data_IF_037893057697
#
_entry.id   IF_037893057697
#
_cell.length_a   1.000
_cell.length_b   1.000
_cell.length_c   1.000
_cell.angle_alpha   90.00
_cell.angle_beta   90.00
_cell.angle_gamma   90.00
#
_symmetry.space_group_name_H-M   'P 1'
#
loop_
_entity.id
_entity.type
_entity.pdbx_description
1 polymer ?
#
# COMPACT_ATOMS: atom_id res chain seq x y z
N UNK A 1 14.25 8.22 22.75
CA UNK A 1 14.58 6.59 22.28
C UNK A 1 15.23 7.32 20.81
N UNK A 2 16.29 5.83 21.15
CA UNK A 2 17.51 6.07 19.88
C UNK A 2 16.98 5.65 18.53
N UNK A 3 16.57 6.59 17.37
CA UNK A 3 16.07 5.65 16.02
C UNK A 3 17.04 4.88 15.60
N UNK A 4 16.40 3.94 14.98
CA UNK A 4 16.39 3.25 14.10
C UNK A 4 17.30 3.20 12.73
N UNK A 5 18.41 3.21 12.41
CA UNK A 5 18.97 3.71 10.94
C UNK A 5 18.38 2.85 10.36
N UNK A 6 17.69 3.19 9.22
CA UNK A 6 17.29 2.33 7.83
C UNK A 6 17.92 1.16 7.00
N UNK A 7 19.07 1.60 7.27
CA UNK A 7 20.05 0.52 6.16
C UNK A 7 20.77 -0.48 7.51
N UNK A 8 20.68 -0.32 8.92
CA UNK A 8 20.55 -1.11 10.01
C UNK A 8 19.86 -2.20 10.20
N UNK A 9 18.04 -1.90 9.54
CA UNK A 9 17.32 -2.63 9.73
C UNK A 9 17.29 -3.48 8.25
N UNK A 10 17.34 -2.71 7.74
CA UNK A 10 17.96 -3.87 5.86
C UNK A 10 18.79 -5.15 6.06
N UNK A 11 19.84 -4.35 6.82
CA UNK A 11 20.91 -5.52 7.18
C UNK A 11 20.80 -6.80 7.61
N UNK A 12 19.95 -6.17 8.69
CA UNK A 12 19.14 -7.29 9.63
C UNK A 12 18.56 -8.19 8.96
N UNK A 13 17.65 -7.48 8.57
CA UNK A 13 16.57 -8.67 7.24
C UNK A 13 17.57 -9.42 6.09
N UNK A 14 18.25 -8.76 5.37
CA UNK A 14 19.08 -9.28 4.66
C UNK A 14 19.84 -10.35 5.40
N UNK A 15 20.02 -10.46 6.68
CA UNK A 15 20.94 -11.55 7.41
C UNK A 15 20.13 -12.79 7.38
N UNK A 16 19.01 -12.51 8.44
CA UNK A 16 17.50 -13.58 8.28
C UNK A 16 17.46 -14.40 7.19
N UNK A 17 17.56 -13.54 5.43
CA UNK A 17 17.35 -14.31 4.60
C UNK A 17 18.49 -15.01 4.12
N UNK A 18 19.80 -14.76 3.82
CA UNK A 18 21.36 -15.32 4.03
C UNK A 18 21.37 -16.56 5.30
N UNK A 19 21.16 -16.37 6.26
CA UNK A 19 21.07 -17.27 7.18
C UNK A 19 20.18 -18.37 7.19
N UNK A 20 18.88 -18.51 6.19
CA UNK A 20 17.71 -19.13 5.61
C UNK A 20 17.23 -19.31 7.22
N UNK A 21 16.78 -18.01 7.57
CA UNK A 21 15.38 -18.26 8.96
C UNK A 21 14.54 -19.04 8.83
N UNK A 22 13.93 -19.48 9.66
CA UNK A 22 13.06 -20.67 9.35
C UNK A 22 11.54 -19.72 9.62
N UNK A 23 10.55 -20.53 9.48
CA UNK A 23 9.31 -19.58 10.01
C UNK A 23 8.33 -20.44 11.29
N UNK A 24 7.89 -20.14 12.45
CA UNK A 24 7.15 -20.81 12.96
C UNK A 24 6.24 -19.50 13.06
N UNK A 25 4.47 -19.33 12.98
CA UNK A 25 3.60 -19.01 13.77
C UNK A 25 4.00 -18.17 14.82
N UNK A 26 4.04 -17.29 15.48
CA UNK A 26 3.70 -16.33 16.51
C UNK A 26 5.53 -16.33 17.09
N UNK A 27 6.52 -16.84 15.97
CA UNK A 27 7.76 -16.40 16.76
C UNK A 27 8.33 -15.50 16.26
N UNK A 28 9.34 -14.58 17.00
CA UNK A 28 10.04 -13.41 17.23
C UNK A 28 11.33 -13.89 17.98
N UNK A 29 12.24 -15.08 17.42
CA UNK A 29 13.28 -15.53 18.21
C UNK A 29 14.67 -15.36 16.70
N UNK A 30 15.99 -15.39 17.17
CA UNK A 30 17.03 -15.70 16.26
C UNK A 30 16.82 -17.42 15.90
N UNK A 31 16.84 -16.82 14.56
CA UNK A 31 17.11 -18.03 13.26
C UNK A 31 15.18 -18.64 13.21
N UNK A 32 14.24 -18.25 14.30
CA UNK A 32 13.16 -18.56 13.60
C UNK A 32 11.83 -16.61 14.56
N UNK A 33 11.31 -16.30 12.93
CA UNK A 33 10.21 -15.87 13.12
C UNK A 33 8.56 -15.66 11.85
N UNK A 34 7.67 -15.43 12.62
CA UNK A 34 6.94 -15.16 11.49
C UNK A 34 6.60 -14.27 10.95
N UNK A 35 6.32 -13.79 9.87
CA UNK A 35 6.07 -12.11 9.52
C UNK A 35 6.09 -11.03 9.98
N UNK A 36 5.55 -10.53 10.89
CA UNK A 36 5.16 -9.85 11.63
C UNK A 36 6.68 -9.76 12.83
N UNK A 37 7.04 -11.26 13.50
CA UNK A 37 7.92 -11.42 14.56
C UNK A 37 8.96 -10.90 13.50
N UNK A 38 9.70 -10.87 12.87
CA UNK A 38 10.64 -10.58 11.85
C UNK A 38 10.65 -8.75 12.70
N UNK A 39 10.06 -7.89 12.23
CA UNK A 39 9.98 -6.45 12.87
C UNK A 39 10.28 -6.66 14.32
N UNK A 40 9.29 -7.53 14.75
CA UNK A 40 9.43 -7.43 16.55
C UNK A 40 10.98 -7.90 16.85
N UNK A 41 11.58 -8.63 16.56
CA UNK A 41 12.56 -8.97 16.59
C UNK A 41 14.21 -8.33 16.16
N UNK A 42 13.62 -7.01 14.87
CA UNK A 42 14.56 -6.41 14.21
C UNK A 42 14.09 -5.40 15.47
N UNK A 43 13.53 -4.71 16.06
CA UNK A 43 12.98 -3.66 16.70
C UNK A 43 14.20 -3.95 18.53
N UNK A 44 13.77 -5.18 18.87
CA UNK A 44 14.45 -5.45 19.94
C UNK A 44 15.58 -5.57 19.89
N UNK A 45 16.17 -5.97 18.75
CA UNK A 45 18.00 -6.05 18.70
C UNK A 45 18.77 -4.85 18.23
N UNK A 46 17.87 -3.69 17.79
CA UNK A 46 18.77 -2.45 17.06
C UNK A 46 18.34 -1.41 18.25
N UNK A 47 16.81 -1.57 18.79
CA UNK A 47 16.67 -0.30 19.88
C UNK A 47 15.98 -0.64 21.21
N UNK A 48 16.13 -1.96 21.56
CA UNK A 48 15.43 -2.97 22.57
C UNK A 48 14.31 -2.79 22.53
N UNK A 49 13.48 -2.37 21.89
CA UNK A 49 12.02 -1.79 21.57
C UNK A 49 11.42 -2.88 21.76
N UNK A 50 9.93 -3.22 21.84
CA UNK A 50 8.99 -4.09 21.89
C UNK A 50 7.78 -3.53 21.38
N UNK A 51 7.63 -4.06 19.98
CA UNK A 51 6.46 -3.58 18.91
C UNK A 51 5.57 -4.44 18.92
N UNK A 52 4.24 -4.33 18.59
CA UNK A 52 3.06 -5.04 17.99
C UNK A 52 3.18 -5.82 17.54
N UNK A 53 3.27 -7.13 17.91
CA UNK A 53 3.24 -8.35 17.27
C UNK A 53 2.06 -8.86 16.46
N UNK A 54 1.57 -9.28 15.26
CA UNK A 54 0.69 -9.21 14.07
C UNK A 54 0.50 -8.68 13.17
N UNK A 55 0.71 -8.13 11.59
CA UNK A 55 0.36 -7.63 10.77
C UNK A 55 -0.62 -6.45 10.92
N UNK A 56 -1.67 -6.53 11.55
CA UNK A 56 -2.94 -5.78 11.62
C UNK A 56 -1.93 -5.27 12.44
N UNK A 57 -1.88 -5.17 13.63
CA UNK A 57 -1.73 -4.31 14.69
C UNK A 57 -0.17 -3.61 13.94
N UNK A 58 0.72 -3.87 13.64
CA UNK A 58 1.56 -3.37 13.03
C UNK A 58 1.15 -2.12 11.65
N UNK A 59 0.59 -2.25 10.77
CA UNK A 59 -0.35 -1.67 9.86
C UNK A 59 -0.65 -0.31 10.33
N UNK A 60 -1.89 -0.43 11.69
CA UNK A 60 -2.24 0.38 12.40
C UNK A 60 -1.65 1.20 12.99
N UNK A 61 -0.80 0.82 13.85
CA UNK A 61 0.12 1.88 14.83
C UNK A 61 1.24 1.48 15.36
N UNK A 62 2.04 1.06 14.35
CA UNK A 62 3.37 0.78 14.15
C UNK A 62 4.25 1.53 12.36
N UNK A 63 3.20 2.48 11.76
CA UNK A 63 3.71 3.10 11.09
C UNK A 63 3.86 4.38 10.87
N UNK A 64 4.47 5.19 10.25
CA UNK A 64 4.54 6.47 10.10
C UNK A 64 4.42 6.99 8.93
N UNK A 65 3.55 7.94 9.25
CA UNK A 65 2.61 8.61 7.73
C UNK A 65 1.53 7.93 7.58
N UNK A 66 1.09 7.57 6.12
CA UNK A 66 0.50 6.69 5.49
C UNK A 66 0.98 5.63 4.57
N UNK A 67 -0.25 5.33 4.31
CA UNK A 67 0.22 3.82 3.51
C UNK A 67 0.20 4.02 2.24
N UNK A 68 1.25 3.60 1.37
CA UNK A 68 0.95 4.23 0.10
C UNK A 68 1.37 3.26 -0.83
N UNK A 69 0.52 2.91 -2.40
CA UNK A 69 0.63 2.38 -2.78
C UNK A 69 2.15 1.75 -3.22
N UNK A 70 2.60 0.44 -3.72
CA UNK A 70 3.74 -0.31 -3.74
C UNK A 70 4.44 0.50 -5.23
N UNK A 71 4.06 0.93 -5.84
CA UNK A 71 5.01 1.68 -6.81
C UNK A 71 5.78 2.72 -6.31
N UNK A 72 5.50 3.44 -4.65
CA UNK A 72 5.96 4.19 -4.42
C UNK A 72 7.32 3.93 -3.36
N UNK A 73 7.33 2.30 -3.63
CA UNK A 73 8.15 1.74 -2.22
C UNK A 73 10.15 2.16 -2.45
N UNK A 74 10.49 2.27 -1.42
CA UNK A 74 11.88 2.63 -0.93
C UNK A 74 12.76 1.86 -0.19
N UNK A 75 13.88 1.79 0.40
CA UNK A 75 14.18 0.95 0.74
C UNK A 75 14.49 0.68 2.23
N UNK A 76 13.67 -0.21 2.89
CA UNK A 76 13.44 -0.06 4.49
C UNK A 76 12.13 0.19 4.61
N UNK A 77 11.07 0.22 3.77
CA UNK A 77 10.11 0.51 3.80
C UNK A 77 9.52 -0.77 4.54
N UNK A 78 7.99 -1.00 5.32
CA UNK A 78 7.15 -1.92 5.35
C UNK A 78 6.42 -1.94 4.62
N UNK A 79 6.01 -3.50 3.70
CA UNK A 79 5.15 -3.53 2.86
C UNK A 79 3.93 -4.93 3.15
N UNK A 80 2.96 -4.71 2.82
CA UNK A 80 1.76 -5.12 3.26
C UNK A 80 1.10 -6.22 2.34
N UNK A 81 0.80 -7.34 2.93
CA UNK A 81 -0.67 -7.59 1.87
C UNK A 81 -1.90 -7.90 2.50
N UNK A 82 -3.29 -7.13 1.53
CA UNK A 82 -4.14 -6.92 2.53
C UNK A 82 -5.33 -7.74 1.75
N UNK A 83 -6.49 -7.94 2.47
CA UNK A 83 -7.62 -8.32 1.87
C UNK A 83 -8.65 -7.56 2.41
N UNK A 84 -9.95 -7.01 1.48
CA UNK A 84 -10.85 -6.35 1.67
C UNK A 84 -12.13 -6.99 2.24
N UNK A 85 -12.79 -6.12 2.87
CA UNK A 85 -14.16 -7.15 3.27
C UNK A 85 -14.82 -7.65 2.42
N UNK A 86 -15.08 -8.95 2.22
CA UNK A 86 -15.87 -10.09 1.22
C UNK A 86 -15.09 -10.76 0.34
N UNK A 87 -13.85 -10.18 0.24
CA UNK A 87 -12.66 -11.28 -0.39
C UNK A 87 -12.66 -12.69 0.31
N UNK A 88 -13.00 -13.66 -0.63
CA UNK A 88 -12.10 -14.73 -0.16
C UNK A 88 -10.79 -14.44 0.53
N UNK A 89 -11.05 -15.66 1.16
CA UNK A 89 -9.98 -15.65 2.95
C UNK A 89 -10.28 -14.50 3.74
N UNK A 90 -10.62 -13.33 3.83
CA UNK A 90 -11.24 -12.01 4.04
C UNK A 90 -11.16 -12.79 6.18
N UNK A 91 -10.31 -12.68 7.47
CA UNK A 91 -10.39 -13.06 8.19
C UNK A 91 -9.62 -11.68 9.26
N UNK A 92 -10.36 -10.54 9.14
CA UNK A 92 -10.21 -9.68 9.72
C UNK A 92 -10.36 -10.30 11.66
N UNK A 93 -9.39 -10.19 12.81
CA UNK A 93 -9.99 -10.65 14.07
C UNK A 93 -10.77 -9.77 14.58
N UNK A 94 -11.65 -9.75 15.14
CA UNK A 94 -12.74 -9.12 15.78
C UNK A 94 -12.37 -7.96 16.46
N UNK A 95 -11.12 -7.80 17.27
CA UNK A 95 -10.75 -6.90 17.70
C UNK A 95 -10.75 -5.33 17.35
N UNK A 96 -10.34 -5.74 15.57
CA UNK A 96 -9.81 -4.86 14.67
C UNK A 96 -11.49 -4.62 14.06
N UNK A 97 -12.41 -4.88 14.13
CA UNK A 97 -14.29 -4.92 13.32
C UNK A 97 -14.71 -3.86 14.17
N UNK A 98 -15.83 -3.12 13.53
CA UNK A 98 -16.01 -2.00 13.76
C UNK A 98 -16.92 -2.19 15.24
N UNK A 99 -16.38 -1.36 16.21
CA UNK A 99 -16.66 -1.57 17.64
C UNK A 99 -15.64 -2.48 18.46
N UNK A 100 -14.65 -3.20 17.87
CA UNK A 100 -13.83 -3.52 18.30
C UNK A 100 -12.83 -2.91 19.21
N UNK A 101 -11.98 -3.51 20.25
CA UNK A 101 -10.92 -2.26 21.11
C UNK A 101 -10.01 -2.39 20.34
N UNK A 102 -9.31 -2.19 19.01
CA UNK A 102 -8.51 -2.19 18.63
C UNK A 102 -8.99 -1.33 16.91
N UNK A 103 -10.08 -1.34 16.62
CA UNK A 103 -10.68 -0.43 15.54
C UNK A 103 -10.03 1.20 15.27
N UNK A 104 -9.47 1.20 14.06
CA UNK A 104 -9.39 2.35 13.95
C UNK A 104 -10.04 2.71 12.84
N UNK A 105 -11.56 2.72 12.24
CA UNK A 105 -11.88 2.95 11.08
C UNK A 105 -11.60 2.06 9.83
N UNK A 106 -10.46 1.43 10.12
CA UNK A 106 -10.34 0.66 8.75
C UNK A 106 -10.34 -0.64 9.19
N UNK A 107 -11.00 -1.36 7.66
CA UNK A 107 -11.83 -2.85 7.65
C UNK A 107 -10.84 -3.76 6.93
N UNK A 108 -9.94 -3.49 6.13
CA UNK A 108 -8.44 -4.34 5.51
C UNK A 108 -7.97 -5.55 6.44
N UNK A 109 -7.70 -5.95 6.31
CA UNK A 109 -7.07 -7.58 7.02
C UNK A 109 -5.72 -7.47 6.03
N UNK A 110 -4.93 -6.98 6.92
CA UNK A 110 -3.47 -6.99 6.83
C UNK A 110 -2.52 -8.41 7.56
N UNK A 111 -2.89 -9.45 6.51
CA UNK A 111 -2.54 -10.63 6.69
C UNK A 111 -0.94 -11.01 6.62
N UNK A 112 -0.51 -10.23 5.72
CA UNK A 112 1.22 -10.79 5.66
C UNK A 112 2.04 -9.23 5.97
N UNK A 113 3.30 -9.17 6.31
CA UNK A 113 4.06 -7.84 6.09
C UNK A 113 5.53 -8.38 5.88
N UNK A 114 6.25 -7.28 5.18
CA UNK A 114 7.78 -7.55 4.64
C UNK A 114 8.32 -6.43 4.89
N UNK A 115 9.80 -6.29 4.98
CA UNK A 115 10.47 -5.06 4.74
C UNK A 115 10.76 -5.19 3.32
N UNK A 116 10.77 -3.89 2.78
CA UNK A 116 11.32 -3.40 1.33
C UNK A 116 12.92 -3.31 1.57
N UNK A 117 13.49 -4.47 0.75
CA UNK A 117 15.22 -4.28 0.59
C UNK A 117 15.44 -3.39 -0.24
N UNK A 118 17.14 -3.02 -0.10
CA UNK A 118 17.85 -2.50 -0.71
C UNK A 118 17.34 -1.90 -2.18
N UNK A 119 17.35 -3.12 -2.63
CA UNK A 119 16.69 -2.90 -4.58
C UNK A 119 15.17 -2.60 -3.85
N UNK A 120 14.43 -1.61 -4.31
CA UNK A 120 12.86 -1.73 -3.73
C UNK A 120 12.07 -2.62 -4.82
N UNK A 121 12.97 -3.28 -5.56
CA UNK A 121 12.02 -3.89 -6.21
C UNK A 121 11.39 -5.24 -5.72
N UNK A 122 12.06 -5.66 -4.36
CA UNK A 122 12.18 -7.02 -3.57
C UNK A 122 11.49 -6.70 -2.27
N UNK A 123 10.85 -7.49 -1.36
CA UNK A 123 10.68 -7.48 -0.25
C UNK A 123 10.94 -8.77 0.50
N UNK A 124 11.75 -8.11 1.47
CA UNK A 124 12.64 -9.56 2.26
C UNK A 124 11.40 -10.28 3.36
N UNK A 125 10.69 -11.13 3.82
CA UNK A 125 9.90 -11.58 4.86
C UNK A 125 10.13 -13.24 4.73
N UNK A 126 9.45 -13.52 6.10
CA UNK A 126 9.12 -14.65 6.63
C UNK A 126 7.76 -14.97 5.99
N UNK A 127 7.93 -16.20 5.16
CA UNK A 127 6.63 -16.34 4.37
C UNK A 127 5.90 -17.32 4.87
N UNK A 128 6.36 -18.80 5.05
CA UNK A 128 5.72 -20.20 5.58
C UNK A 128 6.24 -21.08 6.26
N UNK A 129 5.93 -21.86 6.49
CA UNK A 129 6.78 -22.91 7.03
C UNK A 129 7.83 -23.58 5.91
N UNK A 130 7.56 -23.95 5.07
CA UNK A 130 7.78 -24.59 3.98
C UNK A 130 8.85 -23.62 3.10
N UNK A 131 8.72 -22.12 3.38
CA UNK A 131 9.75 -21.13 2.51
C UNK A 131 10.71 -20.86 3.16
N UNK A 132 10.29 -20.48 4.64
CA UNK A 132 11.21 -20.19 5.72
C UNK A 132 11.21 -18.71 5.63
N UNK A 133 12.28 -17.98 5.73
CA UNK A 133 12.68 -16.36 5.66
C UNK A 133 12.90 -16.40 4.04
N UNK A 134 12.08 -15.48 3.36
CA UNK A 134 12.74 -15.42 1.75
C UNK A 134 12.85 -14.07 1.24
N UNK A 135 12.99 -13.94 -0.15
CA UNK A 135 12.88 -12.55 -0.95
C UNK A 135 12.40 -12.92 -1.63
N UNK A 136 11.01 -12.14 -2.19
CA UNK A 136 10.08 -11.99 -3.32
C UNK A 136 10.19 -10.66 -3.76
N UNK A 137 9.15 -10.55 -5.18
CA UNK A 137 9.70 -9.32 -5.95
C UNK A 137 8.43 -8.70 -5.33
N UNK A 138 8.34 -7.41 -5.07
CA UNK A 138 7.18 -6.60 -4.49
C UNK A 138 6.17 -6.32 -5.82
N UNK A 139 5.24 -7.41 -5.92
CA UNK A 139 4.47 -6.61 -6.97
C UNK A 139 2.82 -7.02 -6.64
N UNK A 140 1.87 -6.34 -6.97
CA UNK A 140 0.58 -6.93 -7.01
C UNK A 140 0.37 -8.13 -7.57
N UNK A 141 1.22 -8.94 -8.76
CA UNK A 141 1.34 -10.25 -8.60
C UNK A 141 1.09 -10.95 -8.03
N UNK A 142 2.38 -10.78 -6.68
CA UNK A 142 2.21 -11.80 -5.54
C UNK A 142 2.09 -11.10 -4.96
N UNK A 143 0.61 -10.39 -4.26
CA UNK A 143 -0.13 -10.41 -3.91
C UNK A 143 0.44 -8.76 -2.59
N UNK A 144 1.17 -8.04 -2.92
CA UNK A 144 1.90 -6.50 -2.33
C UNK A 144 1.19 -5.87 -2.58
N UNK A 145 0.49 -5.31 -1.40
CA UNK A 145 -0.83 -3.70 -1.49
C UNK A 145 0.03 -2.31 -1.89
N UNK A 146 0.42 -2.39 -0.68
CA UNK A 146 1.04 -1.32 0.32
C UNK A 146 2.34 -0.79 0.65
N UNK A 147 2.94 -0.06 0.76
CA UNK A 147 4.12 0.41 1.49
C UNK A 147 3.53 1.22 2.58
N UNK A 148 4.53 1.68 3.89
CA UNK A 148 4.63 2.82 4.87
C UNK A 148 6.14 2.82 5.08
N UNK A 149 6.36 3.55 5.84
CA UNK A 149 7.17 4.20 6.74
C UNK A 149 6.98 3.56 7.85
N UNK A 150 8.46 2.70 8.79
CA UNK A 150 8.26 2.46 9.77
C UNK A 150 8.67 3.53 10.86
N UNK A 151 7.56 2.98 12.55
CA UNK A 151 7.89 4.78 13.23
C UNK A 151 9.70 4.06 13.96
N UNK A 152 10.27 5.06 14.69
CA UNK A 152 10.87 5.41 14.97
C UNK A 152 12.48 4.48 13.83
N UNK A 153 12.38 4.58 12.56
CA UNK A 153 13.05 4.32 12.44
C UNK A 153 13.85 5.73 11.26
N UNK A 154 14.95 5.87 11.31
CA UNK A 154 15.43 7.18 10.82
C UNK A 154 15.95 6.92 9.16
N UNK A 155 15.59 7.56 7.97
CA UNK A 155 15.28 7.54 6.63
C UNK A 155 15.75 8.51 6.22
N UNK A 156 17.26 8.33 5.31
CA UNK A 156 17.86 9.43 4.42
C UNK A 156 17.13 10.32 3.43
N UNK A 157 16.98 11.59 3.96
CA UNK A 157 16.15 12.97 3.24
C UNK A 157 15.30 13.30 4.25
N UNK A 158 15.57 12.95 5.71
CA UNK A 158 14.37 13.71 6.86
C UNK A 158 13.28 13.38 6.81
N UNK A 159 12.02 12.19 7.36
CA UNK A 159 10.78 12.57 8.05
C UNK A 159 11.02 13.58 9.35
N UNK A 160 10.65 14.78 9.05
CA UNK A 160 9.99 15.52 9.48
C UNK A 160 8.90 15.04 10.18
N UNK A 161 8.82 14.48 11.63
CA UNK A 161 7.61 13.83 12.35
C UNK A 161 7.60 15.04 13.48
N UNK A 162 6.94 15.69 12.31
CA UNK A 162 5.98 17.10 13.35
C UNK A 162 5.36 18.26 11.88
N UNK A 163 4.67 18.32 11.98
CA UNK A 163 3.99 19.65 10.86
C UNK A 163 4.83 20.59 10.77
N UNK A 164 5.86 20.77 9.74
CA UNK A 164 6.62 21.96 8.88
C UNK A 164 6.78 22.17 7.39
N UNK A 165 6.28 23.02 6.87
CA UNK A 165 6.47 23.59 5.73
C UNK A 165 7.39 22.95 5.15
N UNK A 166 7.42 22.18 3.50
CA UNK A 166 7.78 21.59 2.64
C UNK A 166 7.92 20.15 1.65
N UNK A 167 7.08 19.24 2.46
CA UNK A 167 7.06 18.31 2.10
C UNK A 167 6.22 18.14 0.66
N UNK A 168 6.59 17.81 -0.09
CA UNK A 168 5.63 18.04 -1.28
C UNK A 168 4.58 16.81 -1.61
N UNK A 169 3.43 16.91 -0.65
CA UNK A 169 2.25 16.58 -0.24
C UNK A 169 1.68 15.16 -1.45
N UNK A 170 1.43 14.36 -1.74
CA UNK A 170 0.96 13.45 -2.59
C UNK A 170 -0.29 14.07 -2.97
N UNK A 171 -0.05 14.04 -4.01
CA UNK A 171 -1.77 14.68 -4.78
C UNK A 171 -2.45 13.70 -5.44
N UNK A 172 -3.87 13.79 -5.57
CA UNK A 172 -4.66 13.09 -6.46
C UNK A 172 -5.87 14.33 -7.08
N UNK A 173 -5.90 14.06 -8.46
CA UNK A 173 -7.20 14.90 -8.83
C UNK A 173 -8.72 13.96 -8.32
N UNK A 174 -9.38 14.85 -8.33
CA UNK A 174 -10.89 14.05 -8.10
C UNK A 174 -11.24 13.52 -8.99
N UNK A 175 -11.55 12.17 -9.28
CA UNK A 175 -12.49 11.55 -10.55
C UNK A 175 -13.20 11.02 -10.22
N UNK A 176 -14.36 10.13 -11.56
CA UNK A 176 -15.34 9.37 -11.23
C UNK A 176 -14.93 8.53 -11.95
N UNK A 177 -15.17 7.16 -11.55
CA UNK A 177 -15.37 6.02 -11.67
C UNK A 177 -15.71 6.10 -13.29
N UNK A 178 -15.24 4.96 -14.19
CA UNK A 178 -16.14 5.16 -15.51
C UNK A 178 -17.66 4.70 -15.59
N UNK A 179 -18.21 5.05 -15.88
CA UNK A 179 -19.70 5.11 -16.09
C UNK A 179 -20.48 5.88 -15.21
N UNK A 180 -19.84 6.37 -13.95
CA UNK A 180 -20.61 7.22 -13.09
C UNK A 180 -20.76 8.68 -13.79
N UNK A 181 -22.45 9.44 -13.48
CA UNK A 181 -22.25 10.71 -13.70
C UNK A 181 -22.02 11.66 -12.47
N UNK A 182 -21.39 12.25 -12.62
CA UNK A 182 -21.62 13.77 -11.85
C UNK A 182 -20.53 15.10 -12.02
N UNK A 183 -20.91 15.78 -11.11
CA UNK A 183 -19.86 16.84 -11.22
C UNK A 183 -18.78 17.57 -10.08
N UNK A 184 -19.05 16.22 -9.00
CA UNK A 184 -18.92 16.57 -7.31
C UNK A 184 -18.29 15.15 -6.86
N UNK A 185 -17.57 15.02 -5.82
CA UNK A 185 -17.61 13.83 -4.66
C UNK A 185 -17.52 14.35 -3.87
N UNK A 186 -18.38 13.31 -2.14
CA UNK A 186 -18.40 14.05 -0.95
C UNK A 186 -17.19 13.60 -0.39
N UNK A 187 -17.02 14.95 0.39
CA UNK A 187 -16.03 14.93 1.34
C UNK A 187 -16.59 14.71 3.10
N UNK A 188 -16.22 13.60 3.50
CA UNK A 188 -16.94 13.71 4.81
C UNK A 188 -15.95 13.62 6.02
N UNK A 189 -16.64 13.51 7.52
CA UNK A 189 -16.19 13.57 9.00
C UNK A 189 -15.04 12.24 9.19
N UNK A 190 -15.71 11.04 8.38
CA UNK A 190 -15.21 10.18 8.69
C UNK A 190 -15.59 8.78 7.71
N UNK A 191 -14.30 8.08 7.66
CA UNK A 191 -14.24 6.95 6.33
C UNK A 191 -15.51 6.25 6.33
N UNK A 192 -16.61 6.79 5.80
CA UNK A 192 -17.67 5.94 5.55
C UNK A 192 -18.78 6.75 5.31
N UNK A 193 -19.82 5.83 4.26
CA UNK A 193 -20.55 6.31 3.12
C UNK A 193 -22.11 7.16 4.30
N UNK A 194 -22.33 7.07 5.68
CA UNK A 194 -23.54 7.34 6.56
C UNK A 194 -22.64 8.82 7.18
N UNK A 195 -21.47 8.98 7.33
CA UNK A 195 -21.18 10.32 8.18
C UNK A 195 -21.45 11.72 7.62
N UNK A 196 -21.19 12.60 8.59
CA UNK A 196 -21.77 13.87 7.99
C UNK A 196 -20.81 14.63 6.84
N UNK A 197 -21.57 14.99 5.73
CA UNK A 197 -20.65 16.14 4.92
C UNK A 197 -19.59 17.24 5.53
N UNK A 198 -18.66 16.71 4.65
CA UNK A 198 -18.24 18.03 5.07
C UNK A 198 -18.21 19.34 3.93
N UNK A 199 -17.75 18.87 2.73
CA UNK A 199 -17.94 19.72 1.66
C UNK A 199 -18.28 18.63 0.19
N UNK A 200 -18.76 19.10 -0.72
CA UNK A 200 -18.80 18.58 -2.19
C UNK A 200 -17.26 18.82 -2.57
N UNK A 201 -16.42 18.26 -3.41
CA UNK A 201 -15.41 18.50 -3.97
C UNK A 201 -15.70 18.38 -5.46
N UNK A 202 -15.29 19.71 -6.37
CA UNK A 202 -15.42 19.37 -7.52
C UNK A 202 -14.26 18.31 -8.12
N UNK A 203 -15.50 17.27 -9.57
CA UNK A 203 -14.14 17.05 -10.35
C UNK A 203 -12.84 17.27 -10.94
N UNK A 204 -11.78 16.63 -11.24
CA UNK A 204 -10.89 18.02 -11.79
C UNK A 204 -10.68 18.54 -10.44
N UNK A 205 -10.66 18.52 -9.34
CA UNK A 205 -10.41 19.22 -8.39
C UNK A 205 -8.58 18.91 -8.00
N UNK A 206 -7.52 19.08 -7.74
CA UNK A 206 -6.46 18.46 -7.21
C UNK A 206 -6.85 18.64 -5.52
N UNK A 207 -6.45 17.34 -4.43
CA UNK A 207 -6.49 17.51 -3.32
C UNK A 207 -4.96 16.89 -2.62
N UNK A 208 -4.94 17.65 -1.67
CA UNK A 208 -3.71 16.68 -0.89
C UNK A 208 -4.13 15.36 -0.25
N UNK A 209 -3.32 14.31 -0.26
CA UNK A 209 -3.63 13.23 0.54
C UNK A 209 -2.82 13.07 1.80
N UNK A 210 -3.73 12.70 2.92
CA UNK A 210 -3.10 13.21 4.61
C UNK A 210 -2.50 11.69 4.64
N UNK A 211 -3.45 10.88 4.09
CA UNK A 211 -3.55 9.57 4.65
C UNK A 211 -4.63 8.64 3.62
N UNK A 212 -4.00 7.48 3.19
CA UNK A 212 -4.54 6.26 2.74
C UNK A 212 -5.14 5.36 3.16
N UNK A 213 -6.00 4.73 3.73
CA UNK A 213 -6.90 3.29 4.12
C UNK A 213 -7.03 2.59 3.43
N UNK A 214 -6.67 2.22 2.03
CA UNK A 214 -6.91 1.92 1.09
C UNK A 214 -8.79 1.82 0.37
N UNK A 215 -9.42 1.77 0.95
CA UNK A 215 -11.00 2.56 0.48
C UNK A 215 -11.29 3.67 0.54
N UNK A 216 -10.47 4.38 1.30
CA UNK A 216 -10.77 5.70 2.19
C UNK A 216 -9.58 6.45 2.17
N UNK A 217 -9.23 7.77 1.60
CA UNK A 217 -7.99 8.20 2.02
C UNK A 217 -8.67 9.76 2.53
N UNK A 218 -7.90 10.23 3.83
CA UNK A 218 -8.21 11.29 4.12
C UNK A 218 -7.01 12.61 3.54
N UNK A 219 -7.83 13.43 3.05
CA UNK A 219 -7.42 14.49 1.94
C UNK A 219 -7.68 15.90 2.42
N UNK A 220 -7.34 16.51 2.24
CA UNK A 220 -6.66 18.03 2.14
C UNK A 220 -7.61 18.83 1.06
N UNK A 221 -8.52 19.76 1.29
CA UNK A 221 -8.89 20.27 -0.16
C UNK A 221 -9.28 21.91 0.27
N UNK A 222 -8.53 22.31 -0.03
CA UNK A 222 -8.43 24.26 0.47
C UNK A 222 -8.54 24.24 1.73
N UNK A 223 -7.67 24.04 2.87
CA UNK A 223 -7.42 23.86 3.94
C UNK A 223 -8.82 23.11 4.50
N UNK A 224 -9.55 21.95 4.00
CA UNK A 224 -10.64 21.60 4.72
C UNK A 224 -9.72 20.14 5.20
N UNK A 225 -10.04 19.51 5.78
CA UNK A 225 -9.50 18.08 5.74
C UNK A 225 -10.82 16.93 6.22
N UNK A 226 -10.68 15.98 5.77
CA UNK A 226 -11.99 14.96 5.41
C UNK A 226 -11.69 13.75 5.06
N UNK A 227 -12.68 12.40 4.73
CA UNK A 227 -12.53 11.40 4.22
C UNK A 227 -13.32 11.20 2.47
N UNK A 228 -12.44 10.95 1.75
CA UNK A 228 -13.36 10.52 0.30
C UNK A 228 -12.98 9.26 0.18
N UNK A 229 -13.74 8.39 -0.79
CA UNK A 229 -13.74 6.97 -1.03
C UNK A 229 -12.23 7.01 -2.33
N UNK A 230 -11.25 6.47 -1.98
CA UNK A 230 -9.75 6.16 -2.91
C UNK A 230 -10.17 5.94 -4.30
N UNK A 231 -11.67 5.25 -4.68
CA UNK A 231 -11.85 5.11 -6.04
C UNK A 231 -12.22 6.43 -6.58
N UNK A 232 -12.16 7.60 -6.50
CA UNK A 232 -12.45 8.71 -6.73
C UNK A 232 -11.37 9.71 -6.81
N UNK A 233 -10.22 9.17 -6.58
CA UNK A 233 -8.92 9.91 -6.39
C UNK A 233 -8.17 9.30 -7.71
N UNK A 234 -7.23 9.64 -8.19
CA UNK A 234 -6.69 9.69 -9.49
C UNK A 234 -5.42 10.57 -8.58
N UNK A 235 -4.08 9.48 -8.74
CA UNK A 235 -3.01 10.51 -7.76
C UNK A 235 -1.81 10.57 -9.15
N UNK A 236 -1.69 11.90 -8.82
CA UNK A 236 -0.79 12.80 -9.72
C UNK A 236 0.49 13.17 -9.23
N UNK A 237 1.12 12.24 -9.96
CA UNK A 237 2.57 12.00 -9.67
C UNK A 237 3.47 10.82 -9.66
N UNK A 238 3.63 10.60 -11.18
CA UNK A 238 4.31 10.03 -12.21
C UNK A 238 3.37 9.30 -13.43
N UNK A 239 4.15 10.20 -14.16
CA UNK A 239 4.00 9.61 -15.38
C UNK A 239 4.63 7.80 -15.20
N UNK A 240 4.09 6.88 -15.46
CA UNK A 240 4.81 6.08 -14.82
C UNK A 240 5.86 6.17 -16.19
N UNK A 241 7.24 5.57 -16.07
CA UNK A 241 8.31 4.98 -16.63
C UNK A 241 7.48 3.08 -16.15
N UNK A 242 6.99 3.02 -16.83
CA UNK A 242 6.34 1.69 -16.78
C UNK A 242 8.48 1.17 -16.51
N UNK A 243 8.79 0.56 -15.72
CA UNK A 243 10.17 0.01 -16.00
C UNK A 243 9.62 -1.62 -16.07
N UNK A 244 9.29 -1.32 -17.66
CA UNK A 244 9.88 -2.77 -18.51
C UNK A 244 10.75 -1.87 -19.60
N UNK A 245 12.18 -2.51 -19.83
CA UNK A 245 12.73 -2.21 -20.63
C UNK A 245 11.92 -1.55 -22.23
N UNK A 246 11.79 -0.36 -22.71
CA UNK A 246 11.22 0.29 -24.13
C UNK A 246 10.83 -1.04 -24.42
N UNK A 247 9.17 -1.19 -25.29
CA UNK A 247 9.56 -2.47 -25.64
C UNK A 247 9.81 -1.64 -26.96
N UNK A 248 10.71 -3.29 -27.23
CA UNK A 248 11.30 -3.41 -28.58
C UNK A 248 10.31 -3.10 -29.86
N UNK A 249 11.15 -2.60 -30.94
CA UNK A 249 10.19 -2.25 -32.46
C UNK A 249 9.11 -3.57 -32.61
N UNK A 250 9.45 -4.51 -32.42
CA UNK A 250 8.94 -5.64 -32.66
C UNK A 250 7.67 -5.97 -32.13
N UNK A 251 7.98 -5.73 -30.42
CA UNK A 251 6.54 -5.79 -29.52
C UNK A 251 5.82 -4.58 -29.81
N UNK A 252 6.32 -3.38 -30.23
CA UNK A 252 5.31 -2.20 -30.41
C UNK A 252 4.31 -2.94 -31.82
N UNK A 253 5.01 -3.32 -33.03
CA UNK A 253 4.30 -3.96 -33.90
C UNK A 253 3.23 -4.96 -34.05
N UNK A 254 3.77 -5.86 -32.74
CA UNK A 254 2.52 -7.06 -32.57
C UNK A 254 1.55 -6.40 -31.60
N UNK A 255 1.80 -5.33 -30.44
CA UNK A 255 0.52 -4.59 -30.10
C UNK A 255 -0.29 -3.84 -30.63
N UNK A 256 0.39 -3.09 -31.82
CA UNK A 256 -0.35 -2.41 -33.55
C UNK A 256 -1.02 -3.44 -33.98
N UNK A 257 -0.55 -4.51 -34.15
CA UNK A 257 -1.11 -5.84 -35.19
C UNK A 257 -2.50 -6.33 -34.18
N UNK A 258 -2.28 -6.28 -33.19
CA UNK A 258 -3.48 -6.92 -32.53
C UNK A 258 -4.66 -6.02 -32.16
N UNK A 259 -4.08 -4.60 -32.06
CA UNK A 259 -5.58 -3.91 -31.94
C UNK A 259 -6.04 -3.55 -33.09
N UNK A 260 -5.63 -3.48 -34.02
CA UNK A 260 -6.56 -3.36 -35.21
C UNK A 260 -7.02 -4.88 -36.00
N UNK A 261 -6.65 -5.93 -35.10
CA UNK A 261 -7.54 -6.80 -35.54
C UNK A 261 -8.85 -7.07 -34.08
N UNK A 262 -8.27 -6.47 -33.20
CA UNK A 262 -9.58 -6.31 -32.11
C UNK A 262 -10.78 -5.22 -32.96
N UNK A 263 -10.18 -4.33 -33.33
CA UNK A 263 -10.93 -3.25 -33.89
C UNK A 263 -12.00 -3.68 -35.30
N UNK A 264 -11.08 -4.25 -36.18
CA UNK A 264 -11.95 -4.90 -36.79
C UNK A 264 -13.36 -5.96 -36.40
N UNK A 265 -12.75 -7.18 -34.99
CA UNK A 265 -13.73 -7.47 -34.55
C UNK A 265 -14.85 -7.07 -34.21
N UNK A 266 -14.48 -5.58 -33.45
CA UNK A 266 -15.62 -4.60 -33.10
C UNK A 266 -16.81 -4.11 -34.14
N UNK A 267 -16.21 -4.15 -35.35
CA UNK A 267 -16.75 -3.67 -36.52
C UNK A 267 -17.62 -4.67 -36.58
N UNK A 268 -17.27 -5.78 -36.52
CA UNK A 268 -18.21 -6.95 -36.68
C UNK A 268 -19.19 -7.59 -36.39
N UNK A 269 -18.61 -7.07 -35.48
CA UNK A 269 -19.52 -6.99 -33.54
C UNK A 269 -20.57 -5.96 -33.92
N UNK A 270 -20.82 -4.98 -34.57
CA UNK A 270 -21.59 -4.05 -34.25
C UNK A 270 -22.65 -3.70 -35.88
N UNK A 271 -21.33 -4.25 -36.48
CA UNK A 271 -22.70 -4.81 -38.11
C UNK A 271 -23.29 -5.67 -37.84
N UNK A 272 -23.12 -6.80 -36.97
CA UNK A 272 -23.94 -8.24 -37.27
C UNK A 272 -25.21 -7.47 -35.83
N UNK A 273 -25.17 -6.54 -34.91
CA UNK A 273 -25.84 -5.75 -34.22
C UNK A 273 -26.57 -4.59 -34.79
N UNK A 274 -26.17 -4.23 -35.50
CA UNK A 274 -27.05 -3.52 -36.39
C UNK A 274 -28.20 -3.68 -37.19
N UNK A 275 -28.72 -4.81 -37.80
CA UNK A 275 -29.00 -5.36 -38.50
C UNK A 275 -30.89 -6.47 -37.88
N UNK A 276 -30.69 -6.05 -36.60
CA UNK A 276 -31.72 -6.59 -35.92
C UNK A 276 -33.17 -5.05 -35.83
#
# INVERSE_FOLDING_TARGET
>A
MAMIQRDDMIRLFQRMYKEHWSYSWGAAEKGCVDCSGALVYAYRQLAGQSVIHGSNGQARRWISGSMMPISMAQPGMVAFKCRKPGEEDYDLPERYREHGASYTGDLMDYYHVGLVDEDPRYVLNAKSTKAGFCRDQLTAKNGWDFVAYLREVEYPGGQDQDGGEGEKMMQAVVSLPSGTAGSTVNMREQAQTSAPLICRVPVGSVVDILTDHGTWCKIDYTGKQGWMMSNYLEYTGQEGEAGGDPLTEEERAKIEAALVEIEKSIEIVRATLGRG
#
